data_IF_886741421167
#
_entry.id   IF_886741421167
#
_cell.length_a   1.000
_cell.length_b   1.000
_cell.length_c   1.000
_cell.angle_alpha   90.00
_cell.angle_beta   90.00
_cell.angle_gamma   90.00
#
_symmetry.space_group_name_H-M   'P 1'
#
loop_
_entity.id
_entity.type
_entity.pdbx_description
1 polymer ?
#
# COMPACT_ATOMS: atom_id res chain seq x y z
N UNK A 1 36.70 32.93 -23.78
CA UNK A 1 36.63 31.37 -23.73
C UNK A 1 35.48 30.76 -22.38
N UNK A 2 34.03 30.49 -23.30
CA UNK A 2 33.09 29.91 -22.58
C UNK A 2 32.99 28.67 -23.69
N UNK A 3 33.52 27.35 -22.88
CA UNK A 3 33.19 26.12 -24.15
C UNK A 3 31.58 25.60 -23.53
N UNK A 4 31.02 25.81 -24.04
CA UNK A 4 29.23 25.41 -23.80
C UNK A 4 29.34 23.99 -24.81
N UNK A 5 29.60 22.75 -24.51
CA UNK A 5 29.83 21.22 -25.02
C UNK A 5 28.19 21.68 -25.92
N UNK A 6 28.36 21.60 -27.35
CA UNK A 6 27.57 20.94 -27.97
C UNK A 6 27.26 19.72 -28.14
N UNK A 7 25.40 19.39 -28.24
CA UNK A 7 24.94 18.71 -28.12
C UNK A 7 24.66 17.98 -29.57
N UNK A 8 25.80 17.25 -30.44
CA UNK A 8 24.71 16.79 -31.94
C UNK A 8 24.20 16.04 -31.70
N UNK A 9 23.01 15.44 -30.92
CA UNK A 9 22.24 14.77 -31.11
C UNK A 9 20.74 14.97 -30.84
N UNK A 10 19.82 15.22 -32.07
CA UNK A 10 18.97 15.43 -31.47
C UNK A 10 17.60 14.53 -31.07
N UNK A 11 16.76 15.92 -29.74
CA UNK A 11 16.13 14.90 -28.70
C UNK A 11 14.82 14.90 -29.79
N UNK A 12 15.12 13.77 -30.19
CA UNK A 12 13.75 12.79 -30.28
C UNK A 12 13.57 11.91 -28.76
N UNK A 13 12.01 11.63 -29.09
CA UNK A 13 11.14 11.26 -27.72
C UNK A 13 12.03 10.11 -27.98
N UNK A 14 12.54 9.90 -26.48
CA UNK A 14 13.22 8.82 -26.20
C UNK A 14 12.10 7.58 -26.19
N UNK A 15 11.80 6.41 -27.34
CA UNK A 15 11.48 5.25 -26.86
C UNK A 15 11.47 4.62 -25.57
N UNK A 16 10.34 4.43 -24.82
CA UNK A 16 9.81 4.23 -23.58
C UNK A 16 9.58 2.64 -24.32
N UNK A 17 10.45 2.18 -23.92
CA UNK A 17 10.41 0.57 -24.20
C UNK A 17 9.52 -0.10 -22.85
N UNK A 18 8.74 -0.85 -23.38
CA UNK A 18 7.68 -1.32 -22.34
C UNK A 18 8.84 -1.91 -21.38
N UNK A 19 8.54 -1.81 -19.77
CA UNK A 19 9.86 -2.05 -18.90
C UNK A 19 9.50 -3.83 -19.37
N UNK A 20 10.48 -4.41 -20.28
CA UNK A 20 10.48 -5.86 -19.79
C UNK A 20 10.99 -6.56 -18.66
N UNK A 21 10.17 -6.63 -17.73
CA UNK A 21 10.42 -7.52 -16.55
C UNK A 21 8.85 -7.05 -15.96
N UNK A 22 7.73 -7.24 -16.23
CA UNK A 22 6.42 -8.22 -15.55
C UNK A 22 6.87 -9.32 -15.49
N UNK A 23 7.45 -9.24 -14.17
CA UNK A 23 7.96 -10.02 -13.08
C UNK A 23 6.13 -11.02 -12.83
N UNK A 24 5.56 -12.24 -13.28
CA UNK A 24 4.38 -12.62 -13.77
C UNK A 24 3.91 -12.47 -11.96
N UNK A 25 2.97 -11.59 -12.52
CA UNK A 25 2.31 -11.12 -11.44
C UNK A 25 1.49 -12.75 -10.93
N UNK A 26 1.96 -12.73 -9.62
CA UNK A 26 1.10 -13.80 -8.99
C UNK A 26 -0.55 -13.51 -8.37
N UNK A 27 -1.31 -13.52 -9.61
CA UNK A 27 -2.38 -12.62 -9.30
C UNK A 27 -3.36 -13.30 -8.65
N UNK A 28 -3.12 -14.88 -8.66
CA UNK A 28 -4.02 -15.84 -6.78
C UNK A 28 -3.49 -15.33 -5.77
N UNK A 29 -2.08 -15.22 -5.54
CA UNK A 29 -1.41 -14.58 -4.33
C UNK A 29 -1.99 -13.46 -3.79
N UNK A 30 -2.12 -12.47 -4.74
CA UNK A 30 -2.45 -10.65 -4.73
C UNK A 30 -4.06 -11.04 -4.33
N UNK A 31 -4.90 -11.61 -4.94
CA UNK A 31 -6.03 -11.74 -4.63
C UNK A 31 -6.12 -12.00 -3.15
N UNK A 32 -5.88 -13.32 -2.59
CA UNK A 32 -5.42 -14.13 -1.00
C UNK A 32 -5.04 -12.82 -0.22
N UNK A 33 -3.90 -12.07 -0.81
CA UNK A 33 -3.87 -11.29 0.43
C UNK A 33 -4.41 -10.16 0.35
N UNK A 34 -5.18 -9.18 -0.61
CA UNK A 34 -6.02 -8.07 -0.64
C UNK A 34 -7.28 -8.72 0.74
N UNK A 35 -7.93 -9.82 0.02
CA UNK A 35 -9.15 -10.54 0.76
C UNK A 35 -8.80 -10.37 2.37
N UNK A 36 -7.78 -11.17 2.62
CA UNK A 36 -6.71 -10.87 4.20
C UNK A 36 -6.93 -9.88 4.66
N UNK A 37 -6.27 -8.44 4.41
CA UNK A 37 -6.27 -7.37 4.64
C UNK A 37 -7.36 -6.70 4.51
N UNK A 38 -8.69 -6.73 3.24
CA UNK A 38 -9.83 -6.67 3.69
C UNK A 38 -10.62 -7.03 5.00
N UNK A 39 -10.77 -8.27 4.92
CA UNK A 39 -11.52 -9.06 6.14
C UNK A 39 -11.02 -8.62 7.65
N UNK A 40 -9.42 -8.26 7.65
CA UNK A 40 -8.90 -7.69 9.03
C UNK A 40 -8.83 -6.80 9.40
N UNK A 41 -9.05 -5.70 8.32
CA UNK A 41 -8.94 -4.20 8.31
C UNK A 41 -10.84 -4.22 9.21
N UNK A 42 -11.73 -4.90 8.40
CA UNK A 42 -13.24 -4.97 8.89
C UNK A 42 -13.60 -4.95 10.33
N UNK A 43 -12.93 -6.61 10.51
CA UNK A 43 -12.46 -6.64 11.84
C UNK A 43 -12.08 -5.67 13.05
N UNK A 44 -10.77 -5.14 12.85
CA UNK A 44 -10.58 -4.39 13.66
C UNK A 44 -11.56 -3.08 13.60
N UNK A 45 -12.14 -2.81 12.27
CA UNK A 45 -13.34 -2.14 12.70
C UNK A 45 -14.44 -1.97 13.52
N UNK A 46 -14.52 -3.47 13.46
CA UNK A 46 -15.63 -3.82 14.46
C UNK A 46 -15.28 -4.01 16.42
N UNK A 47 -14.22 -4.19 16.18
CA UNK A 47 -13.31 -4.80 17.62
C UNK A 47 -13.23 -3.21 18.66
N UNK A 48 -12.89 -2.38 17.54
CA UNK A 48 -12.54 -1.01 18.00
C UNK A 48 -13.70 -0.35 18.50
N UNK A 49 -14.90 -0.69 17.79
CA UNK A 49 -16.31 0.13 18.02
C UNK A 49 -16.06 1.47 17.22
N UNK A 50 -17.62 2.35 17.59
CA UNK A 50 -17.11 2.99 16.48
C UNK A 50 -16.59 4.35 17.10
N UNK A 51 -16.04 5.47 16.30
CA UNK A 51 -15.38 6.40 15.85
C UNK A 51 -15.75 7.59 17.27
N UNK A 52 -15.39 7.98 18.39
CA UNK A 52 -16.30 9.08 19.14
C UNK A 52 -16.26 10.19 18.40
N UNK A 53 -17.42 11.25 19.04
CA UNK A 53 -17.28 12.43 18.27
C UNK A 53 -16.09 13.26 18.95
N UNK A 54 -15.04 14.20 17.90
CA UNK A 54 -13.98 14.62 18.28
C UNK A 54 -14.78 16.15 19.74
N UNK A 55 -14.36 16.16 20.85
CA UNK A 55 -15.25 17.26 21.56
C UNK A 55 -14.10 17.40 22.49
N UNK A 56 -13.86 18.17 23.69
CA UNK A 56 -13.28 18.77 24.51
C UNK A 56 -13.99 17.30 25.62
N UNK A 57 -15.14 17.44 25.75
CA UNK A 57 -15.91 16.30 26.63
C UNK A 57 -15.52 14.78 26.38
N UNK A 58 -15.34 14.48 25.38
CA UNK A 58 -14.78 12.87 24.46
C UNK A 58 -13.61 12.96 24.11
N UNK A 59 -12.34 13.84 24.84
CA UNK A 59 -11.09 13.50 23.99
C UNK A 59 -10.12 12.12 25.07
N UNK A 60 -10.39 11.75 26.29
CA UNK A 60 -10.08 10.40 26.54
C UNK A 60 -10.41 9.16 25.86
N UNK A 61 -11.97 9.72 25.63
CA UNK A 61 -12.49 8.45 24.90
C UNK A 61 -11.83 8.02 23.10
N UNK A 62 -11.34 9.68 22.70
CA UNK A 62 -11.11 9.81 21.29
C UNK A 62 -9.09 8.88 21.67
N UNK A 63 -8.93 9.55 22.54
CA UNK A 63 -7.35 8.85 23.04
C UNK A 63 -7.47 7.78 23.11
N UNK A 64 -7.95 6.43 23.79
CA UNK A 64 -8.16 5.10 23.81
C UNK A 64 -8.97 4.61 22.84
N UNK A 65 -9.78 5.19 22.06
CA UNK A 65 -10.07 4.10 20.72
C UNK A 65 -9.39 4.91 19.66
N UNK A 66 -8.29 5.64 19.29
CA UNK A 66 -7.27 5.51 18.69
C UNK A 66 -6.06 4.90 19.50
N UNK A 67 -6.00 4.80 20.63
CA UNK A 67 -4.62 3.57 21.08
C UNK A 67 -4.98 2.09 21.13
N UNK A 68 -6.48 2.16 21.01
CA UNK A 68 -7.00 0.43 20.89
C UNK A 68 -6.89 0.25 19.19
N UNK A 69 -7.14 0.87 18.55
CA UNK A 69 -6.96 0.90 16.65
C UNK A 69 -5.24 0.72 16.56
N UNK A 70 -4.83 1.83 17.01
CA UNK A 70 -3.11 1.94 16.99
C UNK A 70 -2.85 0.31 16.94
N UNK A 71 -2.40 -0.15 18.46
CA UNK A 71 -2.49 -1.36 18.79
C UNK A 71 -2.79 -2.41 18.08
N UNK A 72 -4.17 -2.62 17.79
CA UNK A 72 -4.22 -3.94 16.99
C UNK A 72 -4.14 -3.74 15.28
N UNK A 73 -4.06 -2.69 14.84
CA UNK A 73 -3.18 -2.45 13.38
C UNK A 73 -1.49 -3.17 13.61
N UNK A 74 -0.99 -2.62 14.59
CA UNK A 74 0.14 -3.08 15.03
C UNK A 74 0.45 -4.05 15.31
N UNK A 75 -0.48 -5.53 15.84
CA UNK A 75 -0.72 -6.29 16.30
C UNK A 75 -0.42 -7.21 14.48
N UNK A 76 -1.67 -7.22 13.85
CA UNK A 76 -1.89 -7.26 12.47
C UNK A 76 -0.60 -6.94 11.41
N UNK A 77 0.15 -5.88 11.62
CA UNK A 77 1.37 -5.34 10.78
C UNK A 77 2.41 -6.86 10.96
N UNK A 78 2.45 -6.93 12.62
CA UNK A 78 3.20 -8.27 12.54
C UNK A 78 3.36 -9.32 12.05
N UNK A 79 2.20 -10.05 12.30
CA UNK A 79 1.18 -11.01 11.41
C UNK A 79 1.71 -11.13 10.34
N UNK A 80 1.45 -9.74 9.67
CA UNK A 80 1.93 -10.46 7.79
C UNK A 80 3.29 -9.87 7.56
N UNK A 81 3.90 -9.50 8.55
CA UNK A 81 5.42 -9.64 8.50
C UNK A 81 6.02 -10.96 8.73
N UNK A 82 5.51 -11.79 9.44
CA UNK A 82 5.92 -12.85 10.27
C UNK A 82 5.78 -14.16 9.12
N UNK A 83 4.35 -13.82 8.78
CA UNK A 83 3.52 -14.92 7.62
C UNK A 83 3.30 -14.50 6.56
N UNK A 84 3.08 -13.76 6.09
CA UNK A 84 2.82 -13.00 4.71
C UNK A 84 4.81 -12.39 3.64
N UNK A 85 5.80 -12.26 4.84
CA UNK A 85 6.50 -11.74 4.35
C UNK A 85 6.55 -9.94 4.27
N UNK A 86 5.71 -9.56 4.82
CA UNK A 86 5.64 -8.31 4.48
C UNK A 86 6.75 -7.28 4.81
N UNK A 87 7.30 -6.44 4.56
CA UNK A 87 8.27 -5.41 5.05
C UNK A 87 7.58 -4.20 5.29
N UNK A 88 8.11 -3.56 6.22
CA UNK A 88 7.73 -2.36 6.77
C UNK A 88 8.93 -1.64 7.24
N UNK A 89 8.85 0.19 7.02
CA UNK A 89 9.51 0.61 7.43
C UNK A 89 8.81 2.27 7.63
N UNK A 90 9.60 2.69 8.56
CA UNK A 90 9.06 4.27 8.75
C UNK A 90 10.28 5.12 9.24
N UNK A 91 10.10 6.37 8.44
CA UNK A 91 10.91 7.58 8.59
C UNK A 91 10.39 8.86 9.50
N UNK A 92 10.46 9.34 10.32
CA UNK A 92 9.12 10.28 11.02
C UNK A 92 7.57 9.80 10.30
N UNK A 93 7.33 10.68 9.68
CA UNK A 93 5.63 10.52 9.41
C UNK A 93 5.51 9.21 7.97
N UNK A 94 6.68 9.42 7.41
CA UNK A 94 6.69 8.46 6.03
C UNK A 94 6.67 7.15 6.65
N UNK A 95 5.67 6.24 6.21
CA UNK A 95 5.50 4.76 6.64
C UNK A 95 5.36 4.26 5.15
N UNK A 96 6.15 3.20 4.87
CA UNK A 96 6.14 2.30 3.62
C UNK A 96 6.49 0.55 3.89
N UNK A 97 5.29 0.26 2.81
CA UNK A 97 5.75 -1.20 2.73
C UNK A 97 5.83 -2.01 1.71
N UNK A 98 6.14 -3.04 1.65
CA UNK A 98 6.70 -4.39 0.64
C UNK A 98 6.18 -5.33 0.87
N UNK A 99 5.04 -6.02 0.25
CA UNK A 99 4.28 -7.18 0.51
C UNK A 99 4.09 -7.63 -1.30
N UNK A 100 4.44 -9.37 -1.43
CA UNK A 100 3.95 -9.86 -2.66
C UNK A 100 4.54 -9.21 -4.00
N UNK A 101 5.87 -8.54 -4.20
CA UNK A 101 5.49 -7.11 -5.06
C UNK A 101 5.34 -6.10 -5.21
N UNK A 102 4.09 -5.51 -4.68
CA UNK A 102 3.86 -4.54 -4.52
C UNK A 102 4.29 -3.53 -3.13
N UNK A 103 4.42 -2.37 -3.41
CA UNK A 103 4.99 -1.13 -2.68
C UNK A 103 4.13 -0.18 -3.11
N UNK A 104 4.57 0.08 -1.96
CA UNK A 104 3.18 1.53 -1.15
C UNK A 104 3.88 2.29 0.45
N UNK A 105 3.51 3.50 0.50
CA UNK A 105 3.70 4.04 1.15
C UNK A 105 2.70 5.06 1.66
N UNK A 106 2.58 5.99 2.68
CA UNK A 106 1.77 6.92 3.35
C UNK A 106 2.16 7.80 4.87
N UNK A 107 1.71 9.20 4.75
CA UNK A 107 2.36 9.76 6.09
C UNK A 107 1.07 9.75 7.01
N UNK A 108 0.00 9.35 6.66
CA UNK A 108 -1.35 8.91 7.77
C UNK A 108 -1.69 8.06 8.35
N UNK A 109 -0.53 7.21 8.75
CA UNK A 109 -0.06 5.62 9.50
C UNK A 109 -0.57 4.69 8.82
N UNK A 110 -0.48 3.89 9.37
CA UNK A 110 -0.56 2.23 8.62
C UNK A 110 -1.20 1.60 8.65
N UNK A 111 -2.73 2.36 9.23
CA UNK A 111 -3.92 1.83 8.64
C UNK A 111 -4.02 2.16 7.08
N UNK A 112 -3.84 3.47 6.85
CA UNK A 112 -3.87 4.24 5.28
C UNK A 112 -2.86 3.58 4.54
N UNK A 113 -1.59 3.40 5.14
CA UNK A 113 -0.45 2.55 3.99
C UNK A 113 -1.28 1.28 3.34
N UNK A 114 -2.05 0.42 4.65
CA UNK A 114 -2.38 -1.01 3.85
C UNK A 114 -3.86 -0.54 3.29
N UNK A 115 -4.39 0.65 3.21
CA UNK A 115 -5.26 0.84 2.40
C UNK A 115 -4.97 0.96 1.06
N UNK A 116 -3.95 1.87 0.73
CA UNK A 116 -3.19 2.33 -0.08
C UNK A 116 -2.45 0.73 -0.98
N UNK A 117 -1.65 0.22 -0.04
CA UNK A 117 -1.01 -1.09 -0.66
C UNK A 117 -2.40 -1.95 -1.18
N UNK A 118 -3.59 -2.23 -0.69
CA UNK A 118 -4.99 -2.41 -1.60
C UNK A 118 -5.34 -2.25 -2.58
N UNK A 119 -5.41 -0.57 -2.63
CA UNK A 119 -5.59 0.14 -4.08
C UNK A 119 -4.36 -0.55 -5.36
N UNK A 120 -2.81 -0.39 -4.57
CA UNK A 120 -1.94 -0.81 -5.81
C UNK A 120 -1.93 -2.05 -6.23
N UNK A 121 -2.50 -3.17 -5.25
CA UNK A 121 -2.33 -4.41 -5.30
C UNK A 121 -3.82 -4.75 -6.51
N UNK A 122 -4.54 -4.31 -6.48
CA UNK A 122 -6.45 -4.90 -7.38
C UNK A 122 -5.85 -3.69 -8.31
N UNK A 123 -4.79 -2.60 -8.67
CA UNK A 123 -4.32 -2.19 -9.93
C UNK A 123 -3.66 -3.33 -10.73
N UNK A 124 -2.50 -4.22 -10.35
CA UNK A 124 -1.85 -4.78 -10.71
C UNK A 124 -2.39 -6.28 -11.16
N UNK A 125 -3.35 -6.86 -10.04
CA UNK A 125 -4.38 -7.33 -10.73
C UNK A 125 -5.40 -7.29 -11.96
N UNK A 126 -5.95 -6.28 -11.83
CA UNK A 126 -6.87 -6.11 -13.16
C UNK A 126 -5.69 -5.93 -14.20
N UNK A 127 -4.21 -5.20 -14.42
CA UNK A 127 -3.16 -4.94 -15.32
C UNK A 127 -2.96 -7.16 -15.16
N UNK A 128 -2.50 -7.70 -14.72
CA UNK A 128 -2.13 -9.32 -14.91
C UNK A 128 -3.52 -9.60 -15.65
N UNK A 129 -4.63 -9.38 -14.97
CA UNK A 129 -6.01 -10.03 -16.02
C UNK A 129 -6.00 -9.91 -17.34
N UNK A 130 -5.79 -8.29 -17.48
CA UNK A 130 -6.17 -7.81 -18.49
C UNK A 130 -4.84 -8.33 -20.09
N UNK A 131 -3.48 -8.77 -19.24
CA UNK A 131 -2.01 -9.03 -19.96
C UNK A 131 -2.35 -10.82 -20.69
N UNK A 132 -3.29 -11.16 -19.40
CA UNK A 132 -3.89 -12.27 -20.02
C UNK A 132 -4.90 -12.66 -20.43
N UNK A 133 -5.60 -11.82 -21.57
CA UNK A 133 -6.43 -11.87 -21.94
C UNK A 133 -8.25 -12.32 -21.09
N UNK A 134 -7.74 -12.00 -20.27
CA UNK A 134 -9.04 -11.96 -19.15
C UNK A 134 -9.68 -10.71 -19.33
N UNK A 135 -10.77 -10.41 -19.52
CA UNK A 135 -11.24 -8.65 -19.28
C UNK A 135 -11.77 -8.67 -17.67
N UNK A 136 -11.13 -7.28 -17.37
CA UNK A 136 -11.76 -7.18 -16.38
C UNK A 136 -12.97 -6.83 -16.13
N UNK A 137 -13.11 -7.43 -14.87
CA UNK A 137 -14.89 -7.82 -14.81
C UNK A 137 -15.51 -6.03 -13.64
#
# INVERSE_FOLDING_TARGET
MRDDPFNPHGSGPVPIEPRKSVALIDIPRLTVLVDLIDTRLAAIGKEVGPRPAFSSETMSESWDWMQRKESLVEAFRQELAAEQGARFSSTGSDHRMRLAGVSSSCTMGWEALLGNWQNAARRRIAEGRELAGEPAR
#
